data_IF_975151713385
#
_entry.id   IF_975151713385
#
_cell.length_a   1.000
_cell.length_b   1.000
_cell.length_c   1.000
_cell.angle_alpha   90.00
_cell.angle_beta   90.00
_cell.angle_gamma   90.00
#
_symmetry.space_group_name_H-M   'P 1'
#
loop_
_entity.id
_entity.type
_entity.pdbx_description
1 polymer ?
#
# COMPACT_ATOMS: atom_id res chain seq x y z
N UNK A 1 5.83 1.46 9.45
CA UNK A 1 4.83 1.35 9.74
C UNK A 1 4.32 0.25 9.12
N UNK A 2 4.23 0.59 7.83
CA UNK A 2 3.50 -0.62 6.50
C UNK A 2 4.43 -1.77 6.44
N UNK A 3 6.22 -1.29 6.43
CA UNK A 3 7.34 -2.32 6.69
C UNK A 3 7.08 -3.19 7.19
N UNK A 4 6.96 -2.90 8.94
CA UNK A 4 6.96 -3.41 10.20
C UNK A 4 5.67 -4.35 10.26
N UNK A 5 4.77 -4.10 10.09
CA UNK A 5 3.30 -4.49 9.09
C UNK A 5 3.58 -6.19 8.08
N UNK A 6 4.35 -5.62 7.44
CA UNK A 6 4.98 -6.46 6.22
C UNK A 6 5.61 -7.35 7.08
N UNK A 7 6.63 -7.13 7.32
CA UNK A 7 7.63 -8.31 8.01
C UNK A 7 6.63 -9.21 8.95
N UNK A 8 5.77 -8.57 10.08
CA UNK A 8 5.26 -8.81 11.20
C UNK A 8 4.02 -10.12 10.97
N UNK A 9 3.00 -9.31 9.73
CA UNK A 9 2.37 -10.21 9.34
C UNK A 9 0.58 -9.62 9.81
N UNK A 10 1.27 -7.94 10.10
CA UNK A 10 -0.16 -7.28 10.49
C UNK A 10 -1.15 -7.03 9.66
N UNK A 11 -2.11 -6.33 9.64
CA UNK A 11 -2.97 -6.38 9.19
C UNK A 11 -2.91 -4.59 9.21
N UNK A 12 -3.27 -3.97 8.07
CA UNK A 12 -3.09 -2.64 7.96
C UNK A 12 -4.40 -2.16 7.51
N UNK A 13 -4.92 -0.94 7.73
CA UNK A 13 -6.14 -0.48 7.42
C UNK A 13 -5.63 1.18 6.77
N UNK A 14 -6.01 1.14 5.53
CA UNK A 14 -5.54 2.82 5.16
C UNK A 14 -6.74 3.72 4.64
N UNK A 15 -6.65 4.78 5.05
CA UNK A 15 -7.78 5.46 4.68
C UNK A 15 -7.53 6.61 4.00
N UNK A 16 -8.80 6.95 2.85
CA UNK A 16 -8.96 7.96 2.17
C UNK A 16 -7.85 7.60 1.04
N UNK A 17 -7.49 6.30 0.69
CA UNK A 17 -6.35 5.58 -0.80
C UNK A 17 -6.67 6.76 -1.69
N UNK A 18 -7.38 7.41 -1.78
CA UNK A 18 -7.62 8.72 -3.16
C UNK A 18 -6.85 9.86 -3.10
N UNK A 19 -6.38 10.44 -1.43
CA UNK A 19 -5.55 11.60 -1.62
C UNK A 19 -3.87 11.23 -1.24
N UNK A 20 -3.55 9.51 -0.85
CA UNK A 20 -2.25 9.32 -0.86
C UNK A 20 -1.47 9.89 -2.25
N UNK A 21 -0.21 10.37 -2.07
CA UNK A 21 1.09 10.58 -2.86
C UNK A 21 1.28 9.21 -3.77
N UNK A 22 1.27 9.59 -5.07
CA UNK A 22 1.64 8.95 -6.43
C UNK A 22 2.70 7.58 -6.04
N UNK A 23 3.95 8.27 -5.08
CA UNK A 23 4.83 7.44 -5.11
C UNK A 23 4.18 5.91 -3.88
N UNK A 24 3.36 6.32 -3.02
CA UNK A 24 2.55 5.44 -2.30
C UNK A 24 1.60 4.62 -2.61
N UNK A 25 0.78 5.27 -4.12
CA UNK A 25 0.31 4.25 -4.45
C UNK A 25 0.54 3.11 -5.65
N UNK A 26 1.93 3.68 -6.38
CA UNK A 26 2.89 2.79 -6.58
C UNK A 26 3.73 1.98 -6.26
N UNK A 27 4.25 1.99 -4.54
CA UNK A 27 4.69 1.14 -3.54
C UNK A 27 3.68 0.13 -3.36
N UNK A 28 1.80 1.00 -3.38
CA UNK A 28 1.19 -0.50 -3.22
C UNK A 28 0.87 -1.13 -4.10
N UNK A 29 0.92 -0.58 -5.43
CA UNK A 29 0.37 -1.57 -6.70
C UNK A 29 1.90 -2.80 -6.78
N UNK A 30 2.95 -2.47 -6.46
CA UNK A 30 3.65 -3.70 -5.89
C UNK A 30 3.42 -4.61 -5.26
N UNK A 31 3.06 -4.21 -4.00
CA UNK A 31 2.52 -4.65 -2.71
C UNK A 31 1.42 -5.37 -3.17
N UNK A 32 0.36 -5.21 -3.48
CA UNK A 32 -0.80 -5.47 -4.20
C UNK A 32 -0.60 -6.85 -5.33
N UNK A 33 0.61 -6.71 -6.25
CA UNK A 33 0.65 -7.99 -7.02
C UNK A 33 1.14 -8.95 -6.80
N UNK A 34 1.31 -10.25 -8.08
CA UNK A 34 1.39 -11.72 -7.47
C UNK A 34 2.59 -11.83 -6.52
N UNK A 35 3.38 -10.99 -6.79
CA UNK A 35 5.17 -11.29 -6.22
C UNK A 35 4.60 -10.39 -4.43
N UNK A 36 3.60 -9.68 -4.27
CA UNK A 36 3.81 -9.09 -2.68
C UNK A 36 4.71 -8.61 -1.90
N UNK A 37 5.48 -7.82 -2.94
CA UNK A 37 6.82 -7.39 -2.35
C UNK A 37 6.97 -6.08 -2.53
N UNK A 38 7.62 -5.29 -1.74
CA UNK A 38 7.66 -3.82 -1.84
C UNK A 38 10.01 -3.31 -1.49
N UNK A 39 9.69 -2.73 -3.03
CA UNK A 39 11.23 -2.12 -2.57
C UNK A 39 11.43 -0.66 -1.96
N UNK A 40 12.32 -0.92 -1.29
CA UNK A 40 12.68 0.28 -0.27
C UNK A 40 13.66 1.04 -0.68
N UNK A 41 13.95 2.36 -1.76
CA UNK A 41 15.33 3.05 -2.53
C UNK A 41 16.19 3.68 -1.66
N UNK A 42 15.54 3.54 -0.51
CA UNK A 42 16.60 4.64 0.73
C UNK A 42 17.52 2.86 1.10
N UNK A 43 17.03 2.51 1.83
CA UNK A 43 17.96 1.20 2.30
C UNK A 43 18.14 0.16 1.25
N UNK A 44 17.71 -0.24 -0.63
CA UNK A 44 17.88 -0.90 -1.38
C UNK A 44 17.90 -2.40 -0.84
N UNK A 45 16.84 -1.99 -0.07
CA UNK A 45 15.65 -3.59 0.45
C UNK A 45 14.66 -4.03 -0.24
N UNK A 46 14.49 -5.02 -0.69
CA UNK A 46 13.02 -5.90 -1.03
C UNK A 46 12.47 -6.46 0.07
N UNK A 47 11.41 -5.90 0.54
CA UNK A 47 10.16 -6.65 1.58
C UNK A 47 9.52 -7.46 0.97
N UNK A 48 9.24 -8.69 1.19
CA UNK A 48 8.62 -9.20 0.86
C UNK A 48 7.16 -9.56 2.01
N UNK A 49 5.82 -9.26 1.72
CA UNK A 49 4.77 -9.52 2.91
C UNK A 49 4.51 -10.75 3.31
N UNK A 50 4.78 -10.64 4.65
CA UNK A 50 4.00 -12.25 5.15
C UNK A 50 2.97 -12.63 5.07
N UNK A 51 2.95 -14.33 4.88
CA UNK A 51 1.61 -14.49 4.47
C UNK A 51 0.40 -14.37 5.12
N UNK A 52 0.46 -13.76 6.78
CA UNK A 52 -0.64 -13.30 6.86
C UNK A 52 -0.76 -12.12 7.15
N UNK A 53 0.11 -11.04 6.18
CA UNK A 53 -0.71 -9.24 6.09
C UNK A 53 -1.69 -9.39 5.48
N UNK A 54 -2.30 -8.33 5.67
CA UNK A 54 -3.55 -8.01 5.29
C UNK A 54 -3.24 -6.74 5.10
N UNK A 55 -3.98 -6.06 3.65
CA UNK A 55 -4.06 -4.74 3.56
C UNK A 55 -5.36 -4.00 3.11
N UNK A 56 -5.91 -3.49 3.90
CA UNK A 56 -7.53 -2.75 3.69
C UNK A 56 -7.57 -1.53 3.01
N UNK A 57 -8.18 -0.98 2.48
CA UNK A 57 -8.19 0.50 1.68
C UNK A 57 -10.12 0.89 2.10
N UNK A 58 -9.90 2.17 2.52
CA UNK A 58 -10.94 2.88 2.34
C UNK A 58 -11.09 3.67 1.22
N UNK A 59 -11.57 4.07 0.30
CA UNK A 59 -11.54 5.16 -0.54
C UNK A 59 -13.47 5.60 -0.55
N UNK A 60 -13.23 7.16 -0.78
CA UNK A 60 -14.19 7.92 -0.22
C UNK A 60 -14.87 8.11 -2.43
N UNK A 61 -16.36 7.34 -2.13
CA UNK A 61 -16.08 7.14 -3.55
C UNK A 61 -16.39 8.48 -4.19
N UNK A 62 -16.21 8.37 -5.58
CA UNK A 62 -15.73 9.82 -6.09
C UNK A 62 -17.38 10.60 -6.33
N UNK A 63 -17.40 11.72 -5.64
CA UNK A 63 -18.59 12.75 -5.69
C UNK A 63 -18.64 13.43 -7.01
N UNK A 64 -19.86 14.13 -7.86
CA UNK A 64 -20.09 15.10 -9.22
C UNK A 64 -19.26 15.63 -9.51
N UNK A 65 -17.94 15.93 -8.31
CA UNK A 65 -16.42 16.04 -8.88
C UNK A 65 -15.53 14.95 -9.02
N UNK A 66 -15.40 15.13 -10.27
CA UNK A 66 -14.09 13.97 -10.89
C UNK A 66 -12.30 14.19 -10.31
N UNK A 67 -12.82 14.65 -8.73
CA UNK A 67 -10.89 14.63 -8.43
C UNK A 67 -9.88 13.62 -8.90
N UNK A 68 -8.91 13.59 -9.82
CA UNK A 68 -8.04 13.36 -10.19
C UNK A 68 -8.46 12.10 -10.75
N UNK A 69 -7.68 11.22 -11.54
CA UNK A 69 -7.76 9.98 -11.97
C UNK A 69 -5.85 9.82 -11.43
#
# INVERSE_FOLDING_TARGET
VLIDAMRKGYWIILDELNLAPTDVLEALNRLLDDNRELFIAETQEVVKAHPRFMLFATQNPPGLYGGRK
#
